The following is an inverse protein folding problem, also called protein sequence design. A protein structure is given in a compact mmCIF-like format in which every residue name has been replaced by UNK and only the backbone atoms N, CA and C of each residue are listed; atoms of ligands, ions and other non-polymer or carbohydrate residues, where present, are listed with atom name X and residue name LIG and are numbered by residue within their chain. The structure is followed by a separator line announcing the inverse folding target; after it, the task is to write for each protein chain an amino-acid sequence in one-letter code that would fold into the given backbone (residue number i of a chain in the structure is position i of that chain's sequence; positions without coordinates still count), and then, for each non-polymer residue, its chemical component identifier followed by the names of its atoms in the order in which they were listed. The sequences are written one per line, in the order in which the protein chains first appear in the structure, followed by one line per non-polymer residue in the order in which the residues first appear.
data_IF_835292965904
#
_entry.id   IF_835292965904
#
_cell.length_a   1.000
_cell.length_b   1.000
_cell.length_c   1.000
_cell.angle_alpha   90.00
_cell.angle_beta   90.00
_cell.angle_gamma   90.00
#
_symmetry.space_group_name_H-M   'P 1'
#
loop_
_entity.id
_entity.type
_entity.pdbx_description
1 polymer ?
#
# COMPACT_ATOMS: atom_id res chain seq x y z
N UNK A 1 6.29 -17.48 7.75
CA UNK A 1 6.83 -16.54 6.79
C UNK A 1 7.64 -15.88 7.05
N UNK A 2 9.23 -15.74 7.19
CA UNK A 2 9.71 -14.84 6.99
C UNK A 2 10.78 -14.47 5.52
N UNK A 3 10.07 -13.52 5.44
CA UNK A 3 10.37 -13.18 3.76
C UNK A 3 11.43 -12.46 3.41
N UNK A 4 12.33 -12.41 2.79
CA UNK A 4 13.21 -11.39 2.02
C UNK A 4 12.98 -10.21 2.32
N UNK A 5 11.62 -9.63 2.10
CA UNK A 5 11.02 -8.56 2.04
C UNK A 5 11.65 -7.36 2.66
N UNK A 6 12.06 -7.67 3.71
CA UNK A 6 12.84 -6.34 4.76
C UNK A 6 13.96 -6.14 4.41
N UNK A 7 14.91 -7.12 3.62
CA UNK A 7 16.26 -6.56 2.76
C UNK A 7 15.94 -6.05 1.30
N UNK A 8 14.87 -6.09 1.01
CA UNK A 8 14.37 -5.67 -0.44
C UNK A 8 14.03 -4.62 -0.47
N UNK A 9 12.94 -4.17 0.39
CA UNK A 9 12.11 -2.81 0.37
C UNK A 9 12.05 -1.94 1.51
N UNK A 10 12.06 -0.94 1.65
CA UNK A 10 12.30 0.09 2.84
C UNK A 10 10.88 -0.47 3.72
N UNK A 11 10.83 0.34 4.80
CA UNK A 11 10.06 -0.37 5.80
C UNK A 11 8.22 0.29 5.33
N UNK A 12 8.52 1.23 4.53
CA UNK A 12 7.92 2.07 4.36
C UNK A 12 6.36 1.37 3.27
N UNK A 13 7.51 1.12 2.08
CA UNK A 13 6.81 0.47 0.81
C UNK A 13 6.23 -1.05 1.28
N UNK A 14 6.74 -1.61 2.33
CA UNK A 14 6.48 -2.70 3.00
C UNK A 14 5.16 -2.75 3.86
N UNK A 15 5.20 -1.51 4.54
CA UNK A 15 3.78 -1.06 5.60
C UNK A 15 2.01 -0.51 4.34
N UNK A 16 2.68 0.03 3.07
CA UNK A 16 1.90 0.55 1.89
C UNK A 16 1.54 -0.98 1.31
N UNK A 17 2.10 -1.97 1.08
CA UNK A 17 1.63 -3.61 0.57
C UNK A 17 1.07 -3.89 1.33
N UNK A 18 1.50 -4.15 2.41
CA UNK A 18 0.32 -4.77 3.88
C UNK A 18 -1.06 -4.30 3.69
N UNK A 19 -0.63 -3.01 3.73
CA UNK A 19 -1.96 -2.17 3.59
C UNK A 19 -2.99 -2.19 2.31
N UNK A 20 -2.63 -2.80 1.46
CA UNK A 20 -2.83 -2.57 0.31
C UNK A 20 -3.67 -3.87 0.01
N UNK A 21 -2.80 -5.08 0.42
CA UNK A 21 -3.35 -6.25 0.60
C UNK A 21 -4.23 -6.68 1.66
N UNK A 22 -4.28 -6.16 2.72
CA UNK A 22 -5.94 -5.84 3.72
C UNK A 22 -6.77 -5.60 3.35
N UNK A 23 -7.00 -4.54 2.67
CA UNK A 23 -7.97 -3.96 2.10
C UNK A 23 -8.40 -4.51 0.60
N UNK A 24 -7.59 -5.07 -0.05
CA UNK A 24 -8.04 -5.72 -1.24
C UNK A 24 -8.90 -7.09 -0.68
N UNK A 25 -8.29 -7.81 0.74
CA UNK A 25 -9.04 -8.97 1.07
C UNK A 25 -10.19 -8.46 1.78
N UNK A 26 -10.49 -7.68 2.31
CA UNK A 26 -11.36 -6.90 3.53
C UNK A 26 -12.22 -6.08 2.43
N UNK A 27 -12.32 -6.46 1.14
CA UNK A 27 -13.11 -5.45 -0.20
C UNK A 27 -13.30 -3.77 0.32
N UNK A 28 -11.98 -3.47 1.12
CA UNK A 28 -12.24 -2.13 1.73
C UNK A 28 -12.06 -1.06 0.65
N UNK A 29 -12.83 0.10 0.18
CA UNK A 29 -12.54 1.03 -0.86
C UNK A 29 -11.52 1.96 -0.06
N UNK A 30 -10.36 2.03 -0.47
CA UNK A 30 -9.39 2.70 0.02
C UNK A 30 -9.29 4.12 -0.68
N UNK A 31 -9.81 3.92 -1.95
CA UNK A 31 -10.11 5.23 -2.89
C UNK A 31 -11.42 6.06 -2.25
N UNK A 32 -11.84 5.55 -1.29
CA UNK A 32 -13.32 6.19 -0.71
C UNK A 32 -12.33 7.61 0.44
N UNK A 33 -11.40 8.02 0.35
CA UNK A 33 -11.27 9.24 0.55
C UNK A 33 -11.44 10.73 0.02
N UNK A 34 -12.30 11.04 0.56
CA UNK A 34 -12.99 12.38 0.05
C UNK A 34 -12.45 13.19 -0.73
N UNK A 35 -13.05 13.54 -2.01
CA UNK A 35 -13.29 14.17 -3.80
C UNK A 35 -12.04 15.01 -3.21
N UNK A 36 -10.54 14.76 -3.50
CA UNK A 36 -9.88 15.44 -3.95
C UNK A 36 -8.48 15.36 -2.36
N UNK A 37 -8.78 14.88 -1.18
CA UNK A 37 -7.41 14.89 -0.08
C UNK A 37 -6.85 13.36 -0.85
N UNK A 38 -5.55 13.89 -0.99
CA UNK A 38 -4.23 13.04 -1.03
C UNK A 38 -4.65 11.42 -1.53
N UNK A 39 -4.41 10.92 -2.47
CA UNK A 39 -4.61 9.30 -2.49
C UNK A 39 -3.81 8.56 -1.82
N UNK A 40 -4.23 7.53 -0.83
CA UNK A 40 -3.66 7.43 0.33
C UNK A 40 -1.71 6.74 0.25
N UNK A 41 -1.89 6.08 -1.15
CA UNK A 41 -0.31 5.83 -1.42
C UNK A 41 0.61 6.96 -1.34
N UNK A 42 -0.16 8.34 -1.80
CA UNK A 42 0.75 9.20 -1.74
C UNK A 42 1.37 9.88 -0.76
N UNK A 43 0.86 9.48 0.15
CA UNK A 43 1.66 9.38 1.99
C UNK A 43 2.46 8.75 2.28
N UNK A 44 3.01 6.66 1.40
CA UNK A 44 4.01 6.54 1.21
C UNK A 44 4.87 6.83 0.38
N UNK A 45 4.70 7.65 -0.37
CA UNK A 45 5.48 7.80 -2.03
C UNK A 45 5.19 6.55 -2.88
N UNK A 46 4.67 5.79 -3.21
CA UNK A 46 4.55 4.29 -3.56
C UNK A 46 3.36 4.73 -4.64
N UNK A 47 3.69 4.22 -5.76
CA UNK A 47 3.29 4.32 -7.00
C UNK A 47 2.21 2.94 -7.04
N UNK A 48 0.99 3.13 -7.36
CA UNK A 48 0.00 1.84 -7.32
C UNK A 48 0.75 0.72 -8.22
N UNK A 49 1.30 0.86 -9.41
CA UNK A 49 2.05 -0.21 -9.94
C UNK A 49 2.84 -0.50 -9.40
N UNK A 50 3.66 -0.30 -8.05
CA UNK A 50 4.47 -0.89 -6.80
C UNK A 50 3.74 -2.32 -5.92
N UNK A 51 2.21 -1.57 -6.11
CA UNK A 51 1.65 -2.24 -5.35
C UNK A 51 0.42 -3.48 -5.66
N UNK A 52 0.78 -3.55 -6.97
CA UNK A 52 -0.08 -4.41 -7.66
C UNK A 52 0.98 -5.89 -8.70
N UNK A 53 2.41 -5.79 -7.96
CA UNK A 53 3.26 -6.86 -8.02
C UNK A 53 3.30 -8.57 -8.49
#
# INVERSE_FOLDING_TARGET
LRTSLCLQFKPHHIAAGAIFLAAKFLKVDLQSGSDGEKVWWQEFNVTPRHLEG
#
